data_IF_147338405591
#
_entry.id   IF_147338405591
#
_cell.length_a   1.000
_cell.length_b   1.000
_cell.length_c   1.000
_cell.angle_alpha   90.00
_cell.angle_beta   90.00
_cell.angle_gamma   90.00
#
_symmetry.space_group_name_H-M   'P 1'
#
loop_
_entity.id
_entity.type
_entity.pdbx_description
1 polymer ?
#
# COMPACT_ATOMS: atom_id res chain seq x y z
N UNK A 1 18.44 -3.18 -35.94
CA UNK A 1 17.83 -4.45 -35.49
C UNK A 1 16.90 -4.32 -34.98
N UNK A 2 15.36 -4.49 -35.37
CA UNK A 2 14.29 -4.41 -34.70
C UNK A 2 13.98 -5.71 -33.58
N UNK A 3 14.64 -5.15 -32.44
CA UNK A 3 13.86 -6.38 -31.89
C UNK A 3 12.22 -6.21 -31.59
N UNK A 4 11.26 -6.94 -32.18
CA UNK A 4 10.48 -7.12 -32.20
C UNK A 4 10.36 -8.22 -30.96
N UNK A 5 10.20 -7.40 -29.37
CA UNK A 5 9.83 -7.72 -28.36
C UNK A 5 8.59 -8.95 -28.34
N UNK A 6 8.60 -10.21 -27.96
CA UNK A 6 7.31 -11.36 -27.98
C UNK A 6 6.62 -10.93 -26.70
N UNK A 7 5.82 -10.46 -26.56
CA UNK A 7 5.34 -9.60 -25.34
C UNK A 7 4.49 -11.53 -24.98
N UNK A 8 4.61 -12.09 -23.94
CA UNK A 8 3.98 -13.20 -23.68
C UNK A 8 2.04 -13.08 -23.46
N UNK A 9 1.26 -13.84 -23.93
CA UNK A 9 -0.01 -13.86 -23.21
C UNK A 9 -0.52 -13.32 -22.17
N UNK A 10 0.31 -13.57 -21.22
CA UNK A 10 0.31 -13.15 -19.61
C UNK A 10 0.59 -12.10 -19.18
N UNK A 11 1.55 -11.39 -20.31
CA UNK A 11 1.73 -9.93 -20.35
C UNK A 11 0.68 -9.04 -20.95
N UNK A 12 0.36 -9.29 -22.15
CA UNK A 12 -0.93 -8.70 -22.67
C UNK A 12 -1.80 -8.29 -21.80
N UNK A 13 -2.31 -9.41 -21.05
CA UNK A 13 -3.41 -9.18 -20.26
C UNK A 13 -3.14 -8.54 -19.01
N UNK A 14 -2.07 -8.29 -18.24
CA UNK A 14 -1.66 -7.32 -17.33
C UNK A 14 -1.56 -6.06 -17.98
N UNK A 15 -0.84 -5.70 -19.16
CA UNK A 15 -0.78 -4.10 -19.64
C UNK A 15 -2.40 -3.48 -20.06
N UNK A 16 -3.34 -4.92 -20.37
CA UNK A 16 -4.79 -4.21 -20.50
C UNK A 16 -5.51 -3.54 -18.83
N UNK A 17 -5.41 -4.45 -18.20
CA UNK A 17 -5.65 -3.92 -16.37
C UNK A 17 -4.88 -3.13 -16.52
N UNK A 18 -3.57 -2.44 -16.11
CA UNK A 18 -3.01 -1.28 -16.11
C UNK A 18 -3.32 -0.01 -16.88
N UNK A 19 -3.99 -0.18 -17.86
CA UNK A 19 -4.18 0.51 -18.85
C UNK A 19 -6.14 1.01 -18.54
N UNK A 20 -6.24 0.20 -17.86
CA UNK A 20 -7.87 0.40 -17.77
C UNK A 20 -7.65 1.23 -16.12
N UNK A 21 -7.04 0.63 -15.23
CA UNK A 21 -6.81 1.16 -14.10
C UNK A 21 -6.32 3.05 -14.70
N UNK A 22 -5.18 3.26 -15.16
CA UNK A 22 -4.93 4.48 -15.70
C UNK A 22 -6.07 5.22 -16.64
N UNK A 23 -6.86 4.77 -17.28
CA UNK A 23 -7.90 5.31 -17.71
C UNK A 23 -9.04 5.97 -17.09
N UNK A 24 -9.82 4.69 -16.01
CA UNK A 24 -10.22 5.06 -14.74
C UNK A 24 -10.29 6.24 -13.70
N UNK A 25 -8.68 6.07 -13.41
CA UNK A 25 -7.98 7.13 -12.41
C UNK A 25 -7.46 8.38 -13.23
N UNK A 26 -7.22 8.52 -14.07
CA UNK A 26 -6.53 9.75 -15.14
C UNK A 26 -5.11 9.76 -14.35
N UNK A 27 -4.71 8.57 -13.84
CA UNK A 27 -3.12 8.63 -13.56
C UNK A 27 -2.63 7.83 -13.55
N UNK A 28 -1.31 8.16 -14.29
CA UNK A 28 -0.19 6.86 -14.17
C UNK A 28 0.44 6.24 -13.34
N UNK A 29 0.70 4.74 -13.20
CA UNK A 29 1.36 4.08 -12.01
C UNK A 29 2.57 4.85 -11.95
N UNK A 30 3.32 4.93 -10.51
CA UNK A 30 5.11 5.01 -10.79
C UNK A 30 5.69 3.64 -11.87
N UNK A 31 6.89 3.90 -12.68
CA UNK A 31 7.43 3.23 -13.05
C UNK A 31 8.15 1.74 -12.27
N UNK A 32 8.27 1.65 -11.43
CA UNK A 32 8.38 0.53 -10.18
C UNK A 32 7.45 0.06 -9.46
N UNK A 33 6.04 0.95 -9.02
CA UNK A 33 4.83 -0.45 -9.26
C UNK A 33 3.89 -0.84 -10.79
N UNK A 34 4.58 -0.09 -11.66
CA UNK A 34 4.11 -0.45 -13.31
C UNK A 34 4.67 -1.87 -13.48
N UNK A 35 6.03 -2.15 -13.44
CA UNK A 35 6.97 -3.14 -13.27
C UNK A 35 6.77 -4.38 -12.90
N UNK A 36 6.51 -4.01 -11.46
CA UNK A 36 5.77 -5.13 -10.22
C UNK A 36 4.46 -5.69 -10.93
N UNK A 37 3.83 -4.82 -11.40
CA UNK A 37 2.06 -5.36 -12.00
C UNK A 37 2.52 -6.11 -13.57
N UNK A 38 3.48 -5.84 -14.22
CA UNK A 38 4.03 -6.47 -15.31
C UNK A 38 4.24 -7.72 -15.05
N UNK A 39 5.35 -7.99 -14.29
CA UNK A 39 5.72 -9.13 -13.74
C UNK A 39 4.56 -9.74 -13.27
N UNK A 40 3.38 -9.55 -11.85
CA UNK A 40 3.03 -10.17 -11.17
C UNK A 40 1.73 -9.29 -10.81
N UNK A 41 0.83 -9.52 -11.17
CA UNK A 41 -0.66 -8.99 -10.24
C UNK A 41 -1.08 -9.14 -9.32
N UNK A 42 -0.65 -8.35 -8.16
CA UNK A 42 -0.55 -8.45 -6.71
C UNK A 42 0.08 -9.71 -6.04
N UNK A 43 0.69 -9.26 -4.91
CA UNK A 43 1.10 -10.88 -4.11
C UNK A 43 0.82 -10.83 -2.62
N UNK A 44 0.29 -12.32 -2.34
CA UNK A 44 0.11 -12.55 -1.47
C UNK A 44 0.78 -13.79 -0.91
N UNK A 45 1.21 -13.47 0.15
CA UNK A 45 2.05 -15.09 0.97
C UNK A 45 2.29 -14.93 2.53
N UNK A 46 1.35 -15.75 2.92
CA UNK A 46 1.34 -15.79 4.40
C UNK A 46 1.99 -17.09 4.91
N UNK A 47 2.86 -16.86 6.22
CA UNK A 47 3.24 -18.07 6.47
C UNK A 47 2.94 -18.18 7.91
N UNK A 48 3.07 -19.41 8.46
CA UNK A 48 2.60 -19.76 9.81
C UNK A 48 3.74 -20.74 10.65
N UNK A 49 4.06 -21.07 12.01
CA UNK A 49 4.76 -22.06 12.33
C UNK A 49 3.88 -22.98 13.05
N UNK A 50 4.25 -24.38 13.58
CA UNK A 50 3.87 -25.10 13.76
C UNK A 50 4.35 -25.60 15.53
N UNK A 51 3.36 -25.28 16.36
CA UNK A 51 3.94 -25.60 17.46
C UNK A 51 2.66 -26.36 18.51
N UNK A 52 2.94 -27.18 19.04
CA UNK A 52 2.40 -28.17 19.64
C UNK A 52 0.89 -28.68 18.85
N UNK A 53 1.31 -28.81 17.78
CA UNK A 53 0.26 -29.19 16.50
C UNK A 53 -0.78 -27.88 16.19
N UNK A 54 -1.05 -26.62 16.69
CA UNK A 54 -1.51 -25.58 16.05
C UNK A 54 -0.61 -24.93 15.35
N UNK A 55 -1.35 -24.77 14.01
CA UNK A 55 -0.34 -24.17 12.98
C UNK A 55 -0.64 -22.14 13.76
N UNK A 56 0.07 -21.73 13.85
CA UNK A 56 0.21 -20.03 14.86
C UNK A 56 0.35 -19.42 13.17
N UNK A 57 -0.06 -18.87 12.40
CA UNK A 57 0.10 -17.48 11.31
C UNK A 57 0.91 -16.23 12.11
N UNK A 58 2.12 -16.75 11.81
CA UNK A 58 2.88 -15.42 12.08
C UNK A 58 3.54 -13.91 11.24
N UNK A 59 2.98 -14.84 9.93
CA UNK A 59 3.52 -12.88 9.21
C UNK A 59 2.72 -13.69 8.22
N UNK A 60 2.36 -12.27 7.26
CA UNK A 60 1.15 -12.23 6.19
C UNK A 60 1.79 -11.05 5.11
N UNK A 61 2.17 -10.94 4.17
CA UNK A 61 3.01 -9.97 3.18
C UNK A 61 1.77 -9.97 1.56
N UNK A 62 0.99 -9.20 1.54
CA UNK A 62 -0.09 -8.44 0.65
C UNK A 62 0.15 -7.09 0.18
N UNK A 63 0.42 -7.53 -1.28
CA UNK A 63 0.00 -6.71 -2.32
C UNK A 63 -0.57 -6.13 -3.39
N UNK A 64 -2.47 -6.02 -3.46
CA UNK A 64 -3.97 -5.42 -3.64
C UNK A 64 -2.94 -5.51 -5.40
N UNK A 65 -3.98 -6.81 -6.25
CA UNK A 65 -3.70 -6.60 -7.78
C UNK A 65 -3.91 -5.15 -7.85
N UNK A 66 -3.94 -4.75 -9.37
CA UNK A 66 -4.30 -3.33 -10.05
C UNK A 66 -5.82 -3.27 -10.17
N UNK A 67 -6.49 -4.24 -10.07
CA UNK A 67 -8.28 -4.33 -10.39
C UNK A 67 -8.48 -4.30 -9.21
N UNK A 68 -7.85 -4.63 -7.51
CA UNK A 68 -8.27 -3.87 -6.07
C UNK A 68 -7.40 -2.80 -5.63
N UNK A 69 -6.88 -1.99 -6.15
CA UNK A 69 -6.17 -0.99 -5.99
C UNK A 69 -7.49 -0.04 -5.55
N UNK A 70 -7.98 0.22 -4.66
CA UNK A 70 -9.65 1.19 -4.57
C UNK A 70 -8.63 2.53 -4.25
N UNK A 71 -9.49 3.41 -4.71
CA UNK A 71 -8.59 4.95 -4.61
C UNK A 71 -9.37 5.34 -3.12
N UNK A 72 -8.36 5.83 -1.83
CA UNK A 72 -9.20 6.15 -0.71
C UNK A 72 -9.24 8.04 -1.05
N UNK A 73 -10.71 8.07 -0.66
CA UNK A 73 -10.98 9.42 -1.43
C UNK A 73 -12.24 9.66 -2.12
N UNK A 74 -12.77 8.46 -2.60
CA UNK A 74 -14.07 8.94 -4.03
C UNK A 74 -15.12 8.00 -3.53
N UNK A 75 -14.75 7.08 -2.19
CA UNK A 75 -15.66 6.51 -0.87
C UNK A 75 -16.33 7.96 -0.58
N UNK A 76 -17.84 8.88 -1.22
CA UNK A 76 -18.30 9.31 -0.37
C UNK A 76 -18.82 8.24 0.78
N UNK A 77 -18.80 8.25 1.92
CA UNK A 77 -19.04 7.70 3.27
C UNK A 77 -20.06 8.85 4.26
N UNK A 78 -19.80 10.01 3.28
CA UNK A 78 -20.43 11.06 4.03
C UNK A 78 -21.27 11.84 2.78
N UNK A 79 -21.67 11.62 1.98
CA UNK A 79 -23.23 11.87 0.97
C UNK A 79 -24.64 11.73 1.49
N UNK A 80 -24.47 12.17 3.06
CA UNK A 80 -25.72 12.89 3.61
C UNK A 80 -26.17 13.83 2.90
N UNK A 81 -27.25 14.28 2.56
CA UNK A 81 -28.03 15.45 1.89
C UNK A 81 -27.69 16.81 2.45
N UNK A 82 -27.59 16.76 4.18
CA UNK A 82 -27.42 17.36 5.01
C UNK A 82 -26.24 17.43 5.35
N UNK A 83 -25.11 16.91 5.59
CA UNK A 83 -23.72 16.67 6.00
C UNK A 83 -22.79 17.71 5.88
N UNK A 84 -22.73 18.59 6.91
CA UNK A 84 -22.03 19.79 6.83
C UNK A 84 -20.53 19.45 5.78
N UNK A 85 -20.60 20.25 5.28
CA UNK A 85 -19.83 20.51 3.86
C UNK A 85 -18.54 21.05 4.54
N UNK A 86 -17.05 20.19 3.97
CA UNK A 86 -15.79 21.09 4.19
C UNK A 86 -15.05 22.18 4.11
N UNK A 87 -16.80 23.11 3.21
CA UNK A 87 -16.52 24.94 3.16
C UNK A 87 -17.08 25.45 4.96
N UNK A 88 -17.34 24.74 5.85
CA UNK A 88 -17.85 25.35 6.68
C UNK A 88 -16.81 25.16 8.25
N UNK A 89 -15.92 24.05 7.64
CA UNK A 89 -14.70 23.94 8.43
C UNK A 89 -13.78 25.60 8.38
N UNK A 90 -13.88 26.22 9.04
CA UNK A 90 -12.92 27.35 9.16
C UNK A 90 -11.75 26.66 10.00
N UNK A 91 -10.91 26.55 10.14
CA UNK A 91 -9.77 25.47 10.65
C UNK A 91 -8.64 25.71 10.74
N UNK A 92 -8.18 26.30 11.90
CA UNK A 92 -6.54 27.16 11.59
C UNK A 92 -5.13 25.92 12.01
N UNK A 93 -5.47 24.85 11.48
CA UNK A 93 -4.60 23.36 11.82
C UNK A 93 -4.68 22.64 10.63
N UNK A 94 -3.44 22.18 10.39
CA UNK A 94 -3.02 21.18 9.60
C UNK A 94 -2.85 21.23 8.12
N UNK A 95 -1.84 21.48 7.55
CA UNK A 95 -1.41 21.54 5.87
C UNK A 95 -1.22 19.81 5.28
N UNK A 96 -0.88 18.97 6.12
CA UNK A 96 -1.15 17.73 5.90
C UNK A 96 -2.27 17.10 6.06
N UNK A 97 -3.49 17.72 6.45
CA UNK A 97 -4.54 16.94 5.47
C UNK A 97 -5.38 17.12 4.73
N UNK A 98 -4.58 18.64 4.43
CA UNK A 98 -4.94 19.82 2.90
C UNK A 98 -4.49 18.92 1.91
N UNK A 99 -3.47 18.48 1.89
CA UNK A 99 -2.19 18.41 0.91
C UNK A 99 -2.94 16.63 0.70
N UNK A 100 -3.67 15.78 1.35
CA UNK A 100 -4.18 14.80 1.38
C UNK A 100 -5.72 14.51 0.70
N UNK A 101 -6.24 15.76 1.01
CA UNK A 101 -7.77 15.96 0.64
C UNK A 101 -7.39 16.28 -1.02
N UNK A 102 -6.10 16.81 -1.51
CA UNK A 102 -5.73 16.77 -3.16
C UNK A 102 -5.51 15.76 -3.95
N UNK A 103 -4.42 14.51 -3.18
CA UNK A 103 -3.79 13.93 -3.99
C UNK A 103 -5.06 12.66 -3.59
N UNK A 104 -4.18 11.80 -4.57
CA UNK A 104 -4.58 10.60 -5.27
C UNK A 104 -4.06 9.76 -4.40
N UNK A 105 -4.77 8.87 -3.65
CA UNK A 105 -4.53 7.43 -2.85
C UNK A 105 -5.28 6.37 -3.19
N UNK A 106 -4.35 5.11 -2.99
CA UNK A 106 -4.69 3.99 -3.48
C UNK A 106 -4.11 3.35 -2.21
N UNK A 107 -5.11 2.12 -1.91
CA UNK A 107 -4.68 1.46 -0.49
C UNK A 107 -3.86 0.30 -1.87
N UNK A 108 -2.68 -0.63 -1.35
CA UNK A 108 -1.69 -1.40 -2.04
C UNK A 108 -1.74 -2.48 -1.14
N UNK A 109 -2.24 -2.22 0.81
CA UNK A 109 -2.24 -3.32 1.38
C UNK A 109 -3.19 -2.94 2.59
N UNK A 110 -4.06 -3.58 2.72
CA UNK A 110 -4.91 -3.95 4.21
C UNK A 110 -4.69 -4.59 5.50
N UNK A 111 -3.17 -4.54 5.53
CA UNK A 111 -2.58 -4.85 6.61
C UNK A 111 -3.38 -5.28 7.56
N UNK A 112 -4.38 -6.84 7.09
CA UNK A 112 -5.33 -7.59 8.00
C UNK A 112 -6.17 -6.66 8.81
N UNK A 113 -6.09 -5.16 8.34
CA UNK A 113 -7.37 -4.56 9.66
C UNK A 113 -6.54 -3.38 10.68
N UNK A 114 -5.08 -3.37 10.78
CA UNK A 114 -4.14 -2.80 11.92
C UNK A 114 -3.93 -1.67 10.92
N UNK A 115 -4.26 -1.38 10.01
CA UNK A 115 -4.09 -0.51 9.07
C UNK A 115 -3.83 -0.19 7.74
N UNK A 116 -3.62 0.76 6.76
CA UNK A 116 -3.49 -0.02 5.59
C UNK A 116 -2.34 1.37 4.92
N UNK A 117 -1.46 0.28 3.78
CA UNK A 117 -0.46 0.68 3.21
C UNK A 117 -0.72 1.40 2.13
N UNK A 118 -0.59 2.76 1.82
CA UNK A 118 -0.96 3.58 0.55
C UNK A 118 -0.31 4.34 -0.10
N UNK A 119 -0.08 4.30 -1.32
CA UNK A 119 0.47 5.21 -2.37
C UNK A 119 -0.37 6.56 -2.52
N UNK A 120 0.17 7.31 -2.21
CA UNK A 120 -0.01 9.33 -2.42
C UNK A 120 0.86 9.43 -3.71
N UNK A 121 -0.32 10.54 -4.49
CA UNK A 121 0.24 10.88 -5.65
C UNK A 121 0.65 12.20 -4.60
N UNK A 122 1.63 13.04 -5.02
CA UNK A 122 1.55 14.42 -4.48
C UNK A 122 1.15 15.55 -5.23
N UNK A 123 1.31 15.07 -6.69
CA UNK A 123 1.06 16.37 -7.23
C UNK A 123 0.03 15.49 -8.55
N UNK A 124 -1.06 15.67 -8.91
CA UNK A 124 -2.05 15.11 -10.07
C UNK A 124 -1.68 15.51 -10.92
N UNK A 125 -0.74 16.55 -11.45
CA UNK A 125 -0.60 17.23 -12.61
C UNK A 125 0.06 15.83 -13.86
N UNK A 126 -0.13 15.73 -14.99
CA UNK A 126 0.50 14.80 -15.77
C UNK A 126 1.47 14.60 -15.81
N UNK A 127 2.30 14.38 -14.93
CA UNK A 127 3.91 14.15 -15.19
C UNK A 127 4.37 13.19 -15.73
N UNK A 128 5.42 12.86 -16.63
CA UNK A 128 6.01 11.96 -17.11
C UNK A 128 6.53 10.84 -16.26
N UNK A 129 6.38 11.23 -15.04
CA UNK A 129 7.00 10.33 -14.12
C UNK A 129 6.32 11.07 -12.56
N UNK A 130 5.02 10.56 -11.67
CA UNK A 130 4.09 10.68 -11.01
C UNK A 130 5.14 10.77 -9.49
N UNK A 131 5.38 11.75 -8.85
CA UNK A 131 5.63 12.17 -7.63
C UNK A 131 4.80 11.05 -6.40
N UNK A 132 4.97 10.45 -6.18
CA UNK A 132 4.41 9.29 -5.59
C UNK A 132 5.46 8.73 -4.13
N UNK A 133 4.61 8.71 -3.16
CA UNK A 133 5.23 8.34 -1.91
C UNK A 133 4.49 7.05 -1.49
N UNK A 134 4.61 6.58 -0.38
CA UNK A 134 4.44 5.01 0.22
C UNK A 134 3.68 5.62 2.13
N UNK A 135 2.48 5.34 2.06
CA UNK A 135 2.12 5.86 3.63
C UNK A 135 1.58 4.94 4.13
N UNK A 136 1.77 4.75 5.64
CA UNK A 136 0.79 3.90 6.52
C UNK A 136 0.08 4.86 7.09
N UNK A 137 -1.14 3.99 6.62
CA UNK A 137 -2.34 4.89 7.20
C UNK A 137 -2.87 4.47 8.53
N UNK A 138 -2.90 4.53 9.65
CA UNK A 138 -2.93 3.71 10.85
C UNK A 138 -4.44 3.98 11.36
N UNK A 139 -4.55 3.00 12.37
CA UNK A 139 -6.55 2.94 12.98
C UNK A 139 -6.68 4.18 13.50
N UNK A 140 -6.07 4.93 13.71
CA UNK A 140 -6.55 6.08 14.15
C UNK A 140 -6.43 7.53 13.69
N UNK A 141 -5.93 7.35 12.44
CA UNK A 141 -6.33 7.67 10.73
C UNK A 141 -5.08 9.21 10.85
N UNK A 142 -4.07 8.44 11.76
CA UNK A 142 -2.70 9.01 11.42
C UNK A 142 -1.76 8.62 10.10
N UNK A 143 -1.67 9.71 9.36
CA UNK A 143 -0.35 9.20 8.47
C UNK A 143 0.95 9.27 8.51
N UNK A 144 1.73 8.07 8.52
CA UNK A 144 3.25 8.13 8.69
C UNK A 144 3.69 7.43 7.37
N UNK A 145 4.96 8.37 7.26
CA UNK A 145 6.02 8.49 6.10
C UNK A 145 6.48 6.99 6.09
N UNK A 146 6.27 5.90 4.92
CA UNK A 146 7.32 5.10 4.95
C UNK A 146 8.24 4.71 4.56
N UNK A 147 8.20 5.16 2.76
CA UNK A 147 9.19 5.64 1.95
C UNK A 147 8.43 6.16 0.51
N UNK A 148 9.81 6.28 -0.07
CA UNK A 148 9.65 7.35 -1.97
C UNK A 148 9.05 6.48 -2.37
N UNK A 149 9.25 5.13 -2.87
CA UNK A 149 8.99 4.22 -3.87
C UNK A 149 8.59 2.79 -3.47
N UNK A 150 7.66 2.00 -4.39
CA UNK A 150 7.18 1.03 -3.76
C UNK A 150 8.16 -0.13 -3.90
N UNK A 151 9.17 0.23 -4.57
CA UNK A 151 10.53 -0.85 -4.49
C UNK A 151 11.42 -0.91 -3.20
N UNK A 152 11.27 0.10 -2.48
CA UNK A 152 12.03 0.04 -1.24
C UNK A 152 11.03 -0.09 -0.20
N UNK A 153 9.82 -0.12 -0.72
CA UNK A 153 8.79 -0.91 0.38
C UNK A 153 8.49 -2.09 0.07
N UNK A 154 8.53 -2.67 -1.15
CA UNK A 154 8.74 -4.32 -1.54
C UNK A 154 9.59 -4.36 -0.35
N UNK A 155 11.57 -4.31 -0.80
CA UNK A 155 11.80 -4.53 0.66
C UNK A 155 11.77 -4.36 1.89
N UNK A 156 11.07 -3.54 2.27
CA UNK A 156 10.50 -3.59 3.55
C UNK A 156 9.61 -4.75 4.18
N UNK A 157 8.53 -5.09 3.09
CA UNK A 157 7.80 -5.80 3.60
C UNK A 157 8.70 -6.79 3.73
N UNK A 158 9.66 -7.44 2.75
CA UNK A 158 10.29 -8.99 2.42
C UNK A 158 11.53 -8.55 4.09
N UNK A 159 11.76 -7.74 4.61
CA UNK A 159 12.93 -7.66 5.61
C UNK A 159 12.10 -7.90 7.03
N UNK A 160 10.86 -7.49 6.79
CA UNK A 160 10.03 -7.81 8.03
C UNK A 160 9.11 -8.71 8.33
N UNK A 161 9.55 -9.70 6.77
CA UNK A 161 8.78 -10.94 6.87
C UNK A 161 7.46 -10.82 6.94
N UNK A 162 6.37 -9.54 6.42
CA UNK A 162 5.17 -9.27 6.69
C UNK A 162 4.30 -10.21 8.25
N UNK A 163 5.38 -9.28 8.96
CA UNK A 163 5.00 -9.97 10.63
C UNK A 163 4.25 -8.95 10.89
N UNK A 164 2.89 -9.15 11.69
CA UNK A 164 1.48 -8.09 11.76
C UNK A 164 2.41 -7.14 12.53
N UNK A 165 1.70 -5.72 12.66
CA UNK A 165 2.57 -4.51 12.85
C UNK A 165 3.85 -4.03 12.76
N UNK A 166 4.24 -4.81 11.82
CA UNK A 166 6.00 -3.94 11.34
C UNK A 166 6.16 -2.47 11.29
N UNK A 167 4.74 -2.25 10.22
CA UNK A 167 5.17 -0.73 10.25
C UNK A 167 4.95 -0.22 10.89
N UNK A 168 4.55 0.27 12.43
CA UNK A 168 4.13 0.83 13.29
C UNK A 168 5.85 1.06 13.85
N UNK A 169 6.78 0.23 13.40
CA UNK A 169 8.35 0.76 13.91
C UNK A 169 8.59 2.08 13.44
N UNK A 170 8.03 2.22 11.78
CA UNK A 170 8.65 3.57 11.71
C UNK A 170 7.68 4.82 11.78
N UNK A 171 6.26 4.59 13.37
CA UNK A 171 5.82 5.59 14.35
C UNK A 171 6.17 6.02 15.23
N UNK A 172 5.81 6.97 15.79
CA UNK A 172 6.32 7.30 17.33
C UNK A 172 5.80 6.00 18.26
N UNK A 173 4.38 5.47 17.85
CA UNK A 173 4.25 4.03 18.70
C UNK A 173 5.04 3.23 19.35
N UNK A 174 6.03 2.51 17.99
CA UNK A 174 6.31 2.16 17.81
C UNK A 174 5.92 0.43 17.73
N UNK A 175 6.79 -0.77 17.71
CA UNK A 175 6.19 -2.08 17.45
C UNK A 175 5.53 -2.71 18.94
N UNK A 176 4.14 -3.38 18.71
CA UNK A 176 3.58 -4.03 19.93
C UNK A 176 4.33 -5.04 20.78
N UNK A 177 4.21 -5.04 21.80
CA UNK A 177 5.09 -6.12 22.84
C UNK A 177 4.66 -7.65 22.10
N UNK A 178 3.56 -7.98 21.50
CA UNK A 178 3.21 -9.06 21.01
C UNK A 178 3.42 -9.25 19.38
N UNK A 179 3.87 -8.28 18.92
CA UNK A 179 4.62 -8.37 17.56
C UNK A 179 6.77 -8.37 17.81
N UNK A 180 6.71 -7.95 18.97
CA UNK A 180 8.01 -8.05 19.33
C UNK A 180 8.38 -9.83 19.40
N UNK A 181 7.58 -10.32 20.16
CA UNK A 181 7.59 -11.86 20.82
C UNK A 181 7.88 -12.65 19.26
N UNK A 182 6.83 -12.02 18.36
CA UNK A 182 7.07 -12.89 17.35
C UNK A 182 7.96 -12.54 16.13
N UNK A 183 8.66 -11.88 16.52
CA UNK A 183 10.06 -11.66 15.85
C UNK A 183 10.98 -12.09 16.43
N UNK A 184 11.01 -12.88 18.13
CA UNK A 184 12.24 -13.28 18.84
C UNK A 184 12.00 -15.05 18.83
N UNK A 185 10.77 -15.53 17.96
CA UNK A 185 10.51 -16.76 17.66
C UNK A 185 11.77 -16.98 17.11
N UNK A 186 12.37 -18.33 17.59
CA UNK A 186 13.33 -19.34 16.86
C UNK A 186 13.03 -19.39 15.34
N UNK A 187 11.95 -19.72 14.59
CA UNK A 187 11.39 -19.85 13.46
C UNK A 187 11.63 -18.84 12.80
N UNK A 188 11.40 -17.41 13.58
CA UNK A 188 12.09 -15.88 12.67
C UNK A 188 13.67 -16.11 12.30
N UNK A 189 14.59 -16.35 13.08
CA UNK A 189 15.99 -16.64 12.78
C UNK A 189 16.53 -17.41 11.64
N UNK A 190 15.71 -18.55 11.33
CA UNK A 190 15.90 -19.19 10.21
C UNK A 190 15.74 -18.51 8.91
N UNK A 191 14.91 -17.39 9.01
CA UNK A 191 14.35 -16.51 7.64
C UNK A 191 15.47 -15.16 7.63
N UNK A 192 16.04 -14.72 8.91
CA UNK A 192 16.90 -13.88 8.44
C UNK A 192 18.32 -14.05 8.17
#
# INVERSE_FOLDING_TARGET
TTKTGIISGSQKFRLAGIASFTAKNSCVLPEDLKNFYLMTDGFQMTWSVKTDDTPMPLGSMVINSVSKLCRLGGSSMYTLPNAPTLADLEDDTDEEATFILRSLIFELDPCNGNGKVCLVYKHAEPVVSPDTEIWFLDRALYWHFLTKTFTAYYRLLITHLGLPQWQYAFTSYGVSPQAKVGQQSPACQYFA
#
